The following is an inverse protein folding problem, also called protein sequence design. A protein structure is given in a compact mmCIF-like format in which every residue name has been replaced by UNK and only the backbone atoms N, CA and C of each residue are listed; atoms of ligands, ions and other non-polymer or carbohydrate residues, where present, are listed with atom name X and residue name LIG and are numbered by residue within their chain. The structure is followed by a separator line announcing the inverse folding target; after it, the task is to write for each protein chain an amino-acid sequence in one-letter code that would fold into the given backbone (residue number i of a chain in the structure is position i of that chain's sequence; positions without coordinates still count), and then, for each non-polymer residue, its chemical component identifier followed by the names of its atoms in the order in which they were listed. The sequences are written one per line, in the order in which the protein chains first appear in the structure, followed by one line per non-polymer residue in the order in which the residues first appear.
data_IF_404546095390
#
_entry.id   IF_404546095390
#
_cell.length_a   1.000
_cell.length_b   1.000
_cell.length_c   1.000
_cell.angle_alpha   90.00
_cell.angle_beta   90.00
_cell.angle_gamma   90.00
#
_symmetry.space_group_name_H-M   'P 1'
#
loop_
_entity.id
_entity.type
_entity.pdbx_description
1 polymer ?
#
# COMPACT_ATOMS: atom_id res chain seq x y z
N UNK A 1 28.04 -15.44 -3.02
CA UNK A 1 26.96 -14.94 -3.89
C UNK A 1 25.76 -13.97 -3.16
N UNK A 2 25.61 -13.44 -2.53
CA UNK A 2 24.70 -12.79 -1.92
C UNK A 2 23.70 -12.25 -3.24
N UNK A 3 22.48 -12.48 -2.97
CA UNK A 3 21.54 -12.03 -4.57
C UNK A 3 21.10 -11.15 -4.45
N UNK A 4 21.68 -10.31 -5.17
CA UNK A 4 21.17 -8.80 -5.67
C UNK A 4 19.30 -8.56 -5.41
N UNK A 5 18.46 -9.18 -5.55
CA UNK A 5 17.52 -9.20 -4.90
C UNK A 5 17.17 -9.37 -3.66
N UNK A 6 18.04 -10.12 -2.83
CA UNK A 6 17.66 -9.37 -1.05
C UNK A 6 18.48 -8.72 -0.62
N UNK A 7 18.89 -7.90 -1.44
CA UNK A 7 19.83 -5.99 -0.70
C UNK A 7 19.14 -5.02 -1.52
N UNK A 8 18.35 -5.17 -3.01
CA UNK A 8 17.35 -4.82 -2.99
C UNK A 8 15.65 -4.46 -2.29
N UNK A 9 15.55 -5.97 -1.72
CA UNK A 9 14.23 -6.17 -1.28
C UNK A 9 14.83 -5.48 0.77
N UNK A 10 15.86 -5.80 0.88
CA UNK A 10 16.29 -4.65 2.30
C UNK A 10 16.15 -3.63 2.13
N UNK A 11 16.82 -2.75 1.38
CA UNK A 11 16.91 -1.24 1.24
C UNK A 11 15.15 -1.25 0.68
N UNK A 12 14.29 -1.32 0.27
CA UNK A 12 13.01 -1.13 -0.27
C UNK A 12 11.95 -1.53 1.63
N UNK A 13 12.54 -2.27 2.10
CA UNK A 13 12.17 -2.57 3.05
C UNK A 13 12.18 -1.45 4.40
N UNK A 14 14.23 -0.62 4.63
CA UNK A 14 13.62 0.60 5.31
C UNK A 14 13.01 1.46 5.02
N UNK A 15 13.58 1.35 3.41
CA UNK A 15 12.83 2.98 3.25
C UNK A 15 11.07 2.95 3.58
N UNK A 16 10.28 1.67 3.53
CA UNK A 16 8.94 1.45 3.79
C UNK A 16 8.97 2.21 5.50
N UNK A 17 9.82 1.94 6.60
CA UNK A 17 9.23 2.04 7.63
C UNK A 17 10.15 3.58 7.85
N UNK A 18 10.89 4.16 7.23
CA UNK A 18 10.67 5.46 6.91
C UNK A 18 9.63 6.47 6.71
N UNK A 19 9.18 6.20 6.03
CA UNK A 19 7.65 6.69 5.09
C UNK A 19 6.66 6.82 5.73
N UNK A 20 6.65 5.18 6.67
CA UNK A 20 5.42 4.80 7.67
C UNK A 20 5.61 6.11 9.03
N UNK A 21 7.42 5.98 9.33
CA UNK A 21 7.53 6.90 10.49
C UNK A 21 6.81 8.22 10.20
N UNK A 22 7.40 8.56 8.96
CA UNK A 22 7.37 10.36 8.46
C UNK A 22 5.52 10.92 8.71
N UNK A 23 5.10 9.77 7.99
CA UNK A 23 3.45 9.87 8.18
C UNK A 23 2.73 9.77 8.88
N UNK A 24 2.96 9.04 10.12
CA UNK A 24 2.48 8.86 11.58
C UNK A 24 2.64 10.28 12.38
N UNK A 25 4.26 10.95 12.09
CA UNK A 25 4.29 11.67 12.54
C UNK A 25 4.05 13.53 12.53
N UNK A 26 3.29 13.61 11.23
CA UNK A 26 2.80 14.98 10.59
C UNK A 26 1.74 15.14 10.12
N UNK A 27 0.99 13.65 10.22
CA UNK A 27 -0.42 14.52 9.39
C UNK A 27 -1.53 14.36 10.61
N UNK A 28 -1.16 13.59 11.46
CA UNK A 28 -2.53 13.53 12.20
C UNK A 28 -3.18 15.12 13.24
N UNK A 29 -3.57 15.53 12.73
CA UNK A 29 -4.02 16.95 13.50
C UNK A 29 -4.44 16.13 14.67
N UNK A 30 -3.50 16.64 16.02
CA UNK A 30 -4.00 16.75 17.68
C UNK A 30 -5.49 16.99 17.90
N UNK A 31 -6.02 16.11 18.51
CA UNK A 31 -7.47 16.45 18.85
C UNK A 31 -7.60 16.99 19.96
N UNK A 32 -6.54 17.13 20.95
CA UNK A 32 -6.10 18.71 21.52
C UNK A 32 -6.22 20.05 21.38
N UNK A 33 -5.46 20.07 19.86
CA UNK A 33 -5.49 21.16 18.85
C UNK A 33 -6.77 21.25 18.73
N UNK A 34 -7.92 20.45 17.87
CA UNK A 34 -8.96 20.81 17.32
C UNK A 34 -10.12 21.41 18.45
N UNK A 35 -9.81 20.46 19.63
CA UNK A 35 -10.55 21.14 21.16
C UNK A 35 -10.16 22.18 21.13
N UNK A 36 -8.79 23.07 21.18
CA UNK A 36 -8.78 23.92 22.05
C UNK A 36 -9.45 25.29 20.08
N UNK A 37 -9.09 24.73 19.36
CA UNK A 37 -9.66 25.97 18.42
C UNK A 37 -11.22 25.77 18.16
N UNK A 38 -12.01 24.71 18.74
CA UNK A 38 -13.17 24.70 18.68
C UNK A 38 -14.18 25.75 20.02
N UNK A 39 -12.93 25.18 21.30
CA UNK A 39 -13.19 26.23 22.42
C UNK A 39 -13.20 27.28 22.43
N UNK A 40 -11.65 28.06 21.61
CA UNK A 40 -11.38 29.65 21.54
C UNK A 40 -12.67 30.25 20.14
N UNK A 41 -12.79 29.60 19.10
CA UNK A 41 -13.50 30.18 17.85
C UNK A 41 -15.13 29.93 18.20
N UNK A 42 -15.36 28.69 18.34
CA UNK A 42 -16.96 28.19 18.47
C UNK A 42 -17.54 28.90 19.77
N UNK A 43 -16.86 28.74 21.12
CA UNK A 43 -17.60 28.65 22.36
C UNK A 43 -16.65 30.56 23.05
N UNK A 44 -16.32 30.89 22.52
CA UNK A 44 -15.27 32.30 23.03
C UNK A 44 -15.88 33.31 22.36
N UNK A 45 -16.10 32.88 20.86
CA UNK A 45 -16.84 34.29 20.36
C UNK A 45 -18.19 34.46 20.66
N UNK A 46 -19.05 33.52 21.20
CA UNK A 46 -20.49 33.61 21.66
C UNK A 46 -20.29 34.63 23.04
N UNK A 47 -18.95 34.18 23.90
CA UNK A 47 -19.02 34.64 24.84
C UNK A 47 -18.71 36.15 25.08
N UNK A 48 -17.66 36.43 24.30
CA UNK A 48 -17.08 37.93 24.02
C UNK A 48 -17.70 38.64 23.26
N UNK A 49 -18.83 38.31 22.55
CA UNK A 49 -19.36 39.20 21.17
C UNK A 49 -20.70 40.31 22.05
N UNK A 50 -20.63 39.95 23.11
CA UNK A 50 -21.40 40.77 23.39
C UNK A 50 -21.15 41.47 25.13
N UNK A 51 -20.01 41.99 24.96
CA UNK A 51 -19.42 43.39 26.04
C UNK A 51 -19.22 44.67 25.89
N UNK A 52 -20.27 45.79 25.01
CA UNK A 52 -20.26 46.58 25.11
C UNK A 52 -20.91 47.47 25.93
N UNK A 53 -21.35 47.26 27.40
CA UNK A 53 -22.15 47.85 27.87
C UNK A 53 -20.73 49.18 28.53
N UNK A 54 -21.13 49.99 27.86
CA UNK A 54 -20.13 51.60 28.04
C UNK A 54 -20.93 52.14 28.85
N UNK A 55 -20.86 51.92 30.28
CA UNK A 55 -21.18 53.06 31.49
C UNK A 55 -22.92 52.32 32.31
N UNK A 56 -22.72 52.58 33.98
CA UNK A 56 -23.68 52.38 34.69
C UNK A 56 -24.10 51.00 35.55
N UNK A 57 -23.58 51.09 36.91
CA UNK A 57 -23.18 50.00 37.30
C UNK A 57 -25.01 49.29 37.56
N UNK A 58 -25.24 48.06 37.13
CA UNK A 58 -26.37 47.62 37.65
C UNK A 58 -26.18 46.04 37.54
N UNK A 59 -26.24 45.40 39.14
CA UNK A 59 -25.55 43.86 39.10
C UNK A 59 -26.82 43.04 38.13
N UNK A 60 -25.97 41.40 37.68
CA UNK A 60 -26.82 40.92 36.63
C UNK A 60 -27.84 40.12 37.25
N UNK A 61 -28.87 40.52 38.27
CA UNK A 61 -30.19 39.75 38.73
C UNK A 61 -31.03 40.05 38.48
N UNK A 62 -31.42 41.24 38.17
CA UNK A 62 -32.79 41.57 37.96
C UNK A 62 -33.31 42.08 36.48
N UNK A 63 -32.90 41.27 35.47
CA UNK A 63 -33.25 41.59 34.40
C UNK A 63 -33.71 40.03 33.14
N UNK A 64 -33.80 39.02 33.76
CA UNK A 64 -33.92 38.03 33.09
C UNK A 64 -35.14 37.41 32.97
N UNK A 65 -36.47 37.79 33.45
CA UNK A 65 -37.35 36.78 32.79
C UNK A 65 -38.14 36.73 31.66
N UNK A 66 -37.29 36.09 30.79
CA UNK A 66 -37.52 35.17 29.64
C UNK A 66 -36.65 35.12 28.67
N UNK A 67 -35.51 36.06 28.63
CA UNK A 67 -34.35 35.98 27.67
C UNK A 67 -33.70 35.09 27.86
N UNK A 68 -33.62 33.99 29.45
CA UNK A 68 -32.55 33.14 29.83
C UNK A 68 -32.74 31.90 28.94
N UNK A 69 -34.31 31.85 28.98
CA UNK A 69 -34.17 30.37 28.07
C UNK A 69 -33.98 30.08 27.12
N UNK A 70 -33.92 31.38 26.00
CA UNK A 70 -33.72 31.30 24.80
C UNK A 70 -31.85 31.07 24.53
N UNK A 71 -31.39 32.06 25.94
CA UNK A 71 -29.80 31.96 26.23
C UNK A 71 -29.38 30.49 26.13
N UNK A 72 -30.05 29.72 27.23
CA UNK A 72 -29.77 28.27 27.66
C UNK A 72 -29.89 27.12 26.53
N UNK A 73 -30.94 27.64 25.75
CA UNK A 73 -31.07 27.09 24.41
C UNK A 73 -30.65 26.99 23.09
N UNK A 74 -29.30 28.61 23.11
CA UNK A 74 -28.44 28.77 22.10
C UNK A 74 -27.21 27.60 22.58
N UNK A 75 -26.90 27.76 24.08
CA UNK A 75 -25.85 27.06 24.52
C UNK A 75 -25.44 25.73 24.19
N UNK A 76 -26.98 24.82 24.43
CA UNK A 76 -27.41 24.04 23.69
C UNK A 76 -27.38 23.23 22.38
N UNK A 77 -28.10 24.40 21.56
CA UNK A 77 -28.02 24.44 20.20
C UNK A 77 -26.20 24.46 19.76
N UNK A 78 -25.31 25.53 19.99
CA UNK A 78 -24.13 25.50 19.59
C UNK A 78 -23.33 24.18 19.79
N UNK A 79 -23.35 23.87 21.64
CA UNK A 79 -22.86 22.34 22.20
C UNK A 79 -23.52 21.13 21.32
N UNK A 80 -24.42 21.54 20.45
CA UNK A 80 -25.06 20.18 19.63
C UNK A 80 -24.66 20.05 18.54
N UNK A 81 -24.08 21.09 18.00
CA UNK A 81 -23.62 21.10 16.70
C UNK A 81 -22.08 20.98 16.48
N UNK A 82 -21.34 21.59 17.32
CA UNK A 82 -19.87 21.48 18.00
C UNK A 82 -19.48 19.53 17.80
N UNK A 83 -20.70 18.89 18.79
CA UNK A 83 -20.25 17.79 18.92
C UNK A 83 -20.79 16.67 17.68
N UNK A 84 -21.71 17.31 16.76
CA UNK A 84 -21.86 16.35 15.65
C UNK A 84 -20.80 16.85 14.60
N UNK A 85 -19.72 18.09 14.36
CA UNK A 85 -18.86 18.32 13.75
C UNK A 85 -17.45 17.41 14.98
N UNK A 86 -17.55 17.25 15.91
CA UNK A 86 -16.34 16.17 16.21
C UNK A 86 -16.75 14.75 15.65
N UNK A 87 -17.75 14.51 15.94
CA UNK A 87 -17.90 13.00 15.13
C UNK A 87 -18.17 12.91 13.98
N UNK A 88 -18.37 14.31 12.89
CA UNK A 88 -17.78 14.28 11.51
C UNK A 88 -16.28 13.90 11.45
N UNK A 89 -16.05 14.64 12.10
CA UNK A 89 -14.20 15.00 12.01
C UNK A 89 -13.74 13.24 12.35
N UNK A 90 -13.97 12.71 13.28
CA UNK A 90 -13.42 11.34 14.01
C UNK A 90 -14.34 10.09 12.99
N UNK A 91 -15.16 10.78 11.84
CA UNK A 91 -15.51 9.46 10.81
C UNK A 91 -14.84 10.04 9.96
N UNK A 92 -14.19 11.13 9.68
CA UNK A 92 -13.38 11.34 8.26
C UNK A 92 -12.28 10.50 8.95
N UNK A 93 -11.72 10.88 9.85
CA UNK A 93 -10.38 10.30 10.20
C UNK A 93 -10.53 8.88 10.25
N UNK A 94 -11.17 8.07 10.78
CA UNK A 94 -11.20 6.82 10.62
C UNK A 94 -11.17 6.34 9.33
N UNK A 95 -12.18 6.82 8.34
CA UNK A 95 -11.98 6.10 7.15
C UNK A 95 -10.75 6.43 6.10
N UNK A 96 -10.09 7.52 6.94
CA UNK A 96 -8.95 8.17 6.59
C UNK A 96 -7.70 6.89 6.26
N UNK A 97 -7.85 6.89 8.24
CA UNK A 97 -6.76 5.72 8.59
C UNK A 97 -7.12 4.03 7.58
N UNK A 98 -8.47 3.89 7.26
CA UNK A 98 -9.18 2.77 6.48
C UNK A 98 -8.35 2.60 5.16
N UNK A 99 -8.41 3.80 4.54
CA UNK A 99 -8.44 3.97 3.17
C UNK A 99 -6.25 3.73 3.19
N UNK A 100 -6.01 4.50 4.06
CA UNK A 100 -4.50 4.59 3.88
C UNK A 100 -3.79 2.92 4.46
N UNK A 101 -4.16 1.89 5.09
CA UNK A 101 -4.21 0.47 5.38
C UNK A 101 -4.64 -0.20 4.53
N UNK A 102 -5.62 0.00 3.65
CA UNK A 102 -5.94 -0.69 2.10
C UNK A 102 -5.11 -0.49 1.20
N UNK A 103 -3.99 0.93 1.17
CA UNK A 103 -3.39 1.34 0.02
C UNK A 103 -2.28 0.08 0.31
N UNK A 104 -1.80 0.50 1.49
CA UNK A 104 -0.58 -0.61 2.15
C UNK A 104 -0.95 -1.68 1.63
N UNK A 105 -1.94 -2.16 2.39
CA UNK A 105 -2.17 -3.91 2.05
C UNK A 105 -2.04 -3.88 0.64
N UNK A 106 -2.52 -3.67 -0.32
CA UNK A 106 -2.67 -3.24 -2.09
C UNK A 106 -1.41 -3.46 -2.71
N UNK A 107 -0.33 -2.28 -1.71
CA UNK A 107 1.03 -2.26 -1.98
C UNK A 107 1.98 -3.67 -1.57
N UNK A 108 1.60 -3.96 -0.75
CA UNK A 108 2.66 -5.53 -0.14
C UNK A 108 2.22 -6.67 -0.83
N UNK A 109 0.56 -6.99 -1.34
CA UNK A 109 0.25 -7.69 -2.30
C UNK A 109 0.92 -7.79 -3.19
N UNK A 110 0.80 -6.68 -3.91
CA UNK A 110 1.55 -6.45 -5.57
C UNK A 110 2.96 -6.59 -5.54
N UNK A 111 3.55 -6.61 -4.47
CA UNK A 111 5.02 -6.67 -4.49
C UNK A 111 5.43 -7.88 -4.25
N UNK A 112 4.61 -9.03 -3.50
CA UNK A 112 4.72 -10.42 -3.32
C UNK A 112 4.37 -10.94 -5.02
N UNK A 113 3.05 -10.78 -5.40
CA UNK A 113 2.73 -11.35 -6.44
C UNK A 113 3.85 -10.61 -7.94
N UNK A 114 4.39 -9.75 -7.43
CA UNK A 114 5.74 -9.59 -8.54
C UNK A 114 7.00 -10.59 -8.18
N UNK A 115 6.86 -10.71 -6.83
CA UNK A 115 8.40 -11.73 -7.08
C UNK A 115 7.53 -13.18 -7.16
N UNK A 116 6.79 -13.36 -6.77
CA UNK A 116 6.07 -14.96 -7.64
C UNK A 116 6.22 -15.04 -8.84
N UNK A 117 5.46 -14.39 -9.74
CA UNK A 117 5.75 -14.03 -11.27
C UNK A 117 7.07 -14.32 -11.99
N UNK A 118 7.82 -13.57 -11.03
CA UNK A 118 9.28 -13.79 -11.64
C UNK A 118 10.07 -14.74 -11.20
N UNK A 119 9.90 -15.46 -10.00
CA UNK A 119 9.99 -16.61 -10.22
C UNK A 119 9.64 -17.91 -10.54
N UNK A 120 8.05 -17.36 -11.42
CA UNK A 120 7.10 -18.34 -12.14
C UNK A 120 7.89 -18.25 -13.86
N UNK A 121 8.29 -17.17 -13.39
CA UNK A 121 8.58 -16.81 -15.39
C UNK A 121 10.06 -17.41 -15.55
N UNK A 122 11.14 -17.89 -14.28
CA UNK A 122 12.13 -18.46 -14.13
C UNK A 122 12.25 -19.55 -14.74
N UNK A 123 11.27 -20.37 -13.77
CA UNK A 123 10.60 -21.57 -13.91
C UNK A 123 10.65 -22.03 -15.15
N UNK A 124 9.68 -21.41 -15.79
CA UNK A 124 9.31 -21.92 -17.21
C UNK A 124 10.51 -21.55 -17.84
N UNK A 125 11.04 -20.31 -17.93
CA UNK A 125 12.05 -20.11 -18.95
C UNK A 125 12.89 -21.59 -18.66
N UNK A 126 13.04 -21.84 -17.66
CA UNK A 126 14.16 -23.15 -17.43
C UNK A 126 13.99 -24.87 -17.79
N UNK A 127 12.73 -24.32 -17.83
CA UNK A 127 11.79 -25.36 -18.08
C UNK A 127 11.72 -25.92 -19.89
N UNK A 128 11.57 -24.72 -20.28
CA UNK A 128 11.42 -24.66 -21.89
C UNK A 128 13.25 -24.68 -22.39
N UNK A 129 14.16 -23.99 -21.93
CA UNK A 129 15.45 -24.95 -22.08
C UNK A 129 16.04 -26.11 -22.41
N UNK A 130 15.59 -26.93 -20.75
CA UNK A 130 15.38 -28.21 -20.92
C UNK A 130 15.05 -28.94 -21.92
N UNK A 131 13.61 -28.71 -22.25
CA UNK A 131 13.29 -29.06 -23.24
C UNK A 131 13.22 -29.38 -24.83
N UNK A 132 14.22 -28.03 -25.05
CA UNK A 132 14.86 -27.32 -26.26
C UNK A 132 15.91 -28.39 -26.47
N UNK A 133 16.71 -28.86 -25.37
CA UNK A 133 18.11 -28.93 -25.08
C UNK A 133 17.88 -31.04 -25.10
N UNK A 134 16.72 -30.77 -24.54
CA UNK A 134 16.61 -32.75 -24.65
C UNK A 134 15.89 -32.98 -26.21
N UNK A 135 15.13 -31.88 -26.79
CA UNK A 135 14.75 -32.37 -28.24
C UNK A 135 16.09 -32.42 -29.27
N UNK A 136 17.54 -31.34 -28.84
CA UNK A 136 18.51 -31.42 -29.63
C UNK A 136 19.01 -32.57 -29.31
N UNK A 137 19.12 -33.06 -28.46
CA UNK A 137 19.98 -34.58 -28.02
C UNK A 137 19.24 -35.18 -29.07
N UNK A 138 18.21 -35.58 -28.45
CA UNK A 138 17.58 -36.74 -29.19
C UNK A 138 17.47 -36.30 -30.82
N UNK A 139 17.92 -35.47 -31.35
CA UNK A 139 18.39 -35.42 -32.86
C UNK A 139 19.46 -35.78 -33.32
N UNK A 140 20.58 -35.33 -32.39
CA UNK A 140 21.99 -35.67 -32.04
C UNK A 140 22.01 -37.13 -32.42
N UNK A 141 21.54 -37.87 -31.47
CA UNK A 141 21.53 -39.59 -31.31
C UNK A 141 21.05 -40.16 -32.21
N UNK A 142 19.87 -39.56 -33.06
CA UNK A 142 19.26 -40.08 -34.66
C UNK A 142 20.13 -40.00 -35.20
N UNK A 143 20.89 -38.79 -35.58
CA UNK A 143 21.75 -38.35 -36.65
C UNK A 143 23.14 -38.99 -36.55
N UNK A 144 23.89 -39.94 -35.06
CA UNK A 144 24.68 -40.68 -34.40
C UNK A 144 24.75 -42.18 -35.29
N UNK A 145 23.07 -42.44 -35.07
CA UNK A 145 22.58 -43.63 -35.03
C UNK A 145 22.74 -43.48 -36.42
N UNK A 146 22.47 -43.25 -37.65
CA UNK A 146 22.47 -42.93 -38.98
C UNK A 146 23.76 -43.26 -39.31
N UNK A 147 24.60 -42.50 -39.08
CA UNK A 147 26.12 -42.73 -39.48
C UNK A 147 26.45 -43.83 -39.09
N UNK A 148 26.63 -44.33 -37.72
CA UNK A 148 26.13 -45.69 -37.93
C UNK A 148 26.38 -46.85 -38.88
N UNK A 149 25.26 -46.53 -39.11
CA UNK A 149 24.53 -47.51 -39.93
C UNK A 149 25.27 -47.34 -41.52
N UNK A 150 25.45 -46.06 -41.72
CA UNK A 150 26.18 -45.62 -42.95
C UNK A 150 27.63 -46.26 -43.36
N UNK A 151 28.26 -46.38 -42.17
CA UNK A 151 29.61 -47.21 -41.80
C UNK A 151 29.62 -48.08 -41.88
N UNK A 152 28.28 -48.89 -41.44
CA UNK A 152 28.42 -50.68 -41.62
C UNK A 152 28.61 -50.94 -43.10
N UNK A 153 27.25 -50.41 -43.72
CA UNK A 153 27.12 -50.40 -45.18
C UNK A 153 28.33 -50.15 -46.28
N UNK A 154 28.94 -49.17 -45.58
CA UNK A 154 30.24 -48.69 -46.35
C UNK A 154 31.40 -49.98 -46.45
N UNK A 155 30.76 -50.72 -45.24
CA UNK A 155 32.00 -51.45 -44.73
C UNK A 155 31.46 -53.16 -45.46
N UNK A 156 30.48 -53.13 -45.20
CA UNK A 156 30.04 -54.84 -46.06
C UNK A 156 30.17 -54.49 -47.54
N UNK A 157 29.95 -53.50 -48.60
CA UNK A 157 30.45 -53.15 -49.69
C UNK A 157 31.64 -53.10 -50.08
N UNK A 158 32.56 -52.65 -49.18
CA UNK A 158 34.38 -52.62 -49.39
C UNK A 158 34.19 -54.25 -49.59
N UNK A 159 33.77 -55.05 -48.41
CA UNK A 159 34.39 -56.53 -48.78
C UNK A 159 33.73 -57.47 -49.94
N UNK A 160 32.63 -56.95 -49.60
CA UNK A 160 31.84 -57.78 -51.33
C UNK A 160 32.67 -57.45 -52.65
N UNK A 161 33.11 -56.27 -52.69
CA UNK A 161 34.85 -55.76 -53.86
C UNK A 161 35.88 -56.45 -53.25
N UNK A 162 35.93 -57.09 -52.17
CA UNK A 162 37.00 -57.78 -52.07
C UNK A 162 37.32 -59.63 -52.08
N UNK A 163 36.49 -59.57 -52.71
CA UNK A 163 36.37 -61.47 -53.13
C UNK A 163 36.62 -61.66 -54.12
N UNK A 164 37.82 -62.82 -54.19
CA UNK A 164 38.55 -63.12 -55.63
C UNK A 164 37.76 -63.46 -56.66
N UNK A 165 37.76 -63.43 -57.90
CA UNK A 165 37.56 -64.12 -59.09
C UNK A 165 38.02 -65.68 -59.24
#
# INVERSE_FOLDING_TARGET
MTSEAGEIMNKQKEKKVEYEAIALTDSFVNLEDIDNIIITEVLGLERYGRVQFRGSGVTLTQYFGSSSQQYMLSGSQAQAKVQRLRDQIAQIQASTVEQIAEVQRKYEELQQQLIADAAARKAAATAREAEAAAMAAEQSRKYDELQLQLQHMIKMFQQSQKLPS
#
